data_IF_026345348882
#
_entry.id   IF_026345348882
#
_cell.length_a   1.000
_cell.length_b   1.000
_cell.length_c   1.000
_cell.angle_alpha   90.00
_cell.angle_beta   90.00
_cell.angle_gamma   90.00
#
_symmetry.space_group_name_H-M   'P 1'
#
loop_
_entity.id
_entity.type
_entity.pdbx_description
1 polymer ?
#
# COMPACT_ATOMS: atom_id res chain seq x y z
N UNK A 1 -26.97 -9.77 0.96
CA UNK A 1 -26.47 -11.04 0.48
C UNK A 1 -25.29 -9.92 0.30
N UNK A 2 -24.45 -10.00 1.45
CA UNK A 2 -22.98 -9.06 0.95
C UNK A 2 -22.31 -10.83 0.47
N UNK A 3 -21.85 -10.50 -0.60
CA UNK A 3 -20.74 -11.36 -1.13
C UNK A 3 -19.24 -10.88 -0.27
N UNK A 4 -18.91 -11.91 0.59
CA UNK A 4 -17.34 -11.13 0.92
C UNK A 4 -16.53 -10.74 -0.17
N UNK A 5 -16.35 -9.33 -0.45
CA UNK A 5 -15.44 -8.85 -1.20
C UNK A 5 -14.26 -9.34 -1.31
N UNK A 6 -14.05 -11.03 -2.01
CA UNK A 6 -12.56 -11.11 -2.25
C UNK A 6 -11.64 -10.31 -2.55
N UNK A 7 -10.53 -9.81 -1.67
CA UNK A 7 -9.73 -8.96 -1.92
C UNK A 7 -8.32 -9.88 -3.10
N UNK A 8 -8.57 -8.97 -4.05
CA UNK A 8 -7.33 -9.60 -4.79
C UNK A 8 -7.81 -10.80 -5.91
N UNK A 9 -7.39 -11.12 -6.96
CA UNK A 9 -6.56 -12.53 -7.24
C UNK A 9 -5.53 -13.14 -7.10
N UNK A 10 -5.41 -14.37 -7.02
CA UNK A 10 -4.24 -14.99 -7.29
C UNK A 10 -2.53 -14.38 -7.64
N UNK A 11 -2.93 -13.62 -8.65
CA UNK A 11 -1.46 -12.75 -9.06
C UNK A 11 -1.26 -11.87 -8.03
N UNK A 12 -2.31 -10.84 -7.67
CA UNK A 12 -1.77 -9.88 -6.76
C UNK A 12 -2.35 -9.79 -5.81
N UNK A 13 -2.45 -10.55 -5.33
CA UNK A 13 -2.95 -11.05 -3.86
C UNK A 13 -2.74 -12.49 -3.53
N UNK A 14 -1.87 -13.04 -4.10
CA UNK A 14 -1.54 -14.88 -3.57
C UNK A 14 -1.51 -14.94 -2.28
N UNK A 15 -0.58 -16.53 -2.18
CA UNK A 15 -0.18 -16.66 -1.13
C UNK A 15 1.14 -16.35 -1.37
N UNK A 16 1.90 -16.53 -2.22
CA UNK A 16 3.59 -16.50 -2.40
C UNK A 16 3.36 -14.46 -2.67
N UNK A 17 4.27 -14.46 -1.71
CA UNK A 17 4.51 -12.48 -1.36
C UNK A 17 5.16 -12.33 -2.39
N UNK A 18 6.43 -12.83 -3.02
CA UNK A 18 7.47 -12.42 -4.01
C UNK A 18 6.76 -12.30 -5.32
N UNK A 19 5.97 -13.47 -5.48
CA UNK A 19 5.13 -13.34 -6.79
C UNK A 19 4.17 -12.39 -6.73
N UNK A 20 3.69 -12.44 -5.53
CA UNK A 20 2.62 -10.95 -5.66
C UNK A 20 2.68 -9.57 -6.05
N UNK A 21 4.30 -9.46 -5.33
CA UNK A 21 5.19 -7.91 -5.38
C UNK A 21 5.44 -7.99 -6.36
N UNK A 22 6.09 -9.08 -7.68
CA UNK A 22 6.62 -8.77 -8.57
C UNK A 22 5.65 -8.83 -9.79
N UNK A 23 3.69 -8.71 -9.63
CA UNK A 23 2.86 -8.45 -10.34
C UNK A 23 2.82 -6.82 -10.41
N UNK A 24 2.94 -6.85 -11.62
CA UNK A 24 2.84 -5.14 -12.20
C UNK A 24 1.20 -4.86 -11.94
N UNK A 25 1.22 -4.02 -11.09
CA UNK A 25 -0.02 -3.26 -10.79
C UNK A 25 -0.02 -2.18 -11.88
N UNK A 26 -1.48 -1.53 -12.18
CA UNK A 26 -0.85 -0.32 -12.92
C UNK A 26 -1.35 0.99 -12.05
N UNK A 27 -0.65 1.89 -12.51
CA UNK A 27 -1.18 3.47 -11.37
C UNK A 27 -2.59 3.91 -11.78
N UNK A 28 -3.28 4.03 -10.96
CA UNK A 28 -4.54 5.15 -10.97
C UNK A 28 -5.04 6.28 -10.54
N UNK A 29 -4.27 6.86 -9.47
CA UNK A 29 -3.89 7.81 -8.49
C UNK A 29 -3.17 8.03 -7.67
N UNK A 30 -2.54 9.62 -8.02
CA UNK A 30 -1.42 9.76 -6.72
C UNK A 30 -2.50 10.57 -5.55
N UNK A 31 -2.20 10.01 -4.31
CA UNK A 31 -3.01 10.40 -3.38
C UNK A 31 -1.76 11.67 -2.25
N UNK A 32 -0.66 11.59 -2.47
CA UNK A 32 0.25 12.45 -2.09
C UNK A 32 1.66 11.96 -2.32
N UNK A 33 2.36 12.77 -2.72
CA UNK A 33 4.07 12.75 -3.19
C UNK A 33 4.75 13.73 -2.64
N UNK A 34 6.13 13.05 -2.06
CA UNK A 34 6.58 13.69 -1.66
C UNK A 34 8.44 13.68 -1.47
N UNK A 35 9.45 13.74 -1.11
CA UNK A 35 10.56 13.43 -1.41
C UNK A 35 10.79 12.17 -1.09
N UNK A 36 10.19 11.37 0.01
CA UNK A 36 10.46 10.44 1.23
C UNK A 36 9.60 10.01 1.23
N UNK A 37 8.29 10.49 0.94
CA UNK A 37 7.24 10.15 1.17
C UNK A 37 5.72 9.49 0.09
N UNK A 38 5.32 8.90 -0.29
CA UNK A 38 4.56 9.13 -0.83
C UNK A 38 3.03 7.94 -0.91
N UNK A 39 2.12 8.28 -1.36
CA UNK A 39 0.84 7.74 -1.62
C UNK A 39 0.10 7.54 -2.46
N UNK A 40 -0.07 6.14 -3.05
CA UNK A 40 -0.56 6.15 -4.61
C UNK A 40 -1.48 5.30 -4.40
N UNK A 41 -2.63 4.86 -5.61
CA UNK A 41 -3.15 3.94 -6.02
C UNK A 41 -3.42 3.34 -7.09
N UNK A 42 -2.70 1.87 -6.92
CA UNK A 42 -2.68 1.32 -8.14
C UNK A 42 -3.76 -0.27 -8.04
N UNK A 43 -3.77 -0.40 -9.75
CA UNK A 43 -5.09 -1.46 -9.45
C UNK A 43 -3.98 -2.38 -10.42
N UNK A 44 -5.16 -3.88 -9.82
CA UNK A 44 -4.58 -5.14 -10.56
C UNK A 44 -5.20 -5.30 -11.93
N UNK A 45 -4.46 -5.19 -13.19
CA UNK A 45 -4.90 -5.21 -14.56
C UNK A 45 -5.95 -6.78 -14.36
N UNK A 46 -5.64 -7.82 -14.23
CA UNK A 46 -6.27 -8.90 -14.42
C UNK A 46 -8.01 -9.30 -13.62
N UNK A 47 -7.65 -7.96 -12.27
CA UNK A 47 -9.01 -8.39 -11.57
C UNK A 47 -9.72 -7.12 -11.23
N UNK A 48 -9.40 -6.27 -11.27
CA UNK A 48 -9.48 -4.75 -11.19
C UNK A 48 -9.30 -4.95 -9.47
N UNK A 49 -8.59 -5.33 -8.51
CA UNK A 49 -8.66 -4.65 -7.20
C UNK A 49 -7.97 -3.84 -7.47
N UNK A 50 -8.17 -2.77 -6.39
CA UNK A 50 -7.16 -1.50 -6.12
C UNK A 50 -6.30 -1.59 -5.07
N UNK A 51 -5.56 -1.41 -4.74
CA UNK A 51 -4.61 -1.45 -3.88
C UNK A 51 -3.72 0.21 -3.30
N UNK A 52 -3.76 0.27 -2.18
CA UNK A 52 -2.92 1.89 -1.70
C UNK A 52 -1.41 1.10 -1.65
N UNK A 53 -1.05 1.89 -2.19
CA UNK A 53 0.89 1.71 -2.24
C UNK A 53 1.26 3.21 -1.94
N UNK A 54 1.68 2.69 -0.12
CA UNK A 54 2.82 3.77 0.37
C UNK A 54 3.88 3.45 0.18
N UNK A 55 4.59 4.38 0.27
CA UNK A 55 6.21 4.42 0.35
C UNK A 55 6.76 5.16 1.47
N UNK A 56 7.69 4.70 1.81
CA UNK A 56 8.48 5.68 2.79
C UNK A 56 10.00 5.31 3.18
N UNK A 57 10.43 6.48 3.11
CA UNK A 57 12.02 6.90 2.91
C UNK A 57 12.75 6.95 3.96
N UNK A 58 13.51 6.40 5.33
CA UNK A 58 14.14 7.47 5.99
C UNK A 58 15.48 7.70 5.80
N UNK A 59 15.52 9.17 5.39
CA UNK A 59 16.88 9.86 5.23
C UNK A 59 17.74 9.68 6.80
N UNK A 60 18.72 8.98 6.50
CA UNK A 60 19.82 8.59 7.31
C UNK A 60 21.49 9.57 7.10
N UNK A 61 20.73 10.64 7.58
CA UNK A 61 22.21 11.57 7.64
C UNK A 61 23.29 11.33 8.09
N UNK A 62 23.73 10.00 9.07
CA UNK A 62 24.80 10.02 9.69
C UNK A 62 25.71 8.76 8.77
N UNK A 63 24.55 7.54 8.29
CA UNK A 63 25.17 5.97 8.17
C UNK A 63 24.57 6.43 6.67
N UNK A 64 23.44 7.05 5.79
CA UNK A 64 23.56 7.00 4.63
C UNK A 64 23.06 5.88 3.86
N UNK A 65 22.88 4.62 5.29
CA UNK A 65 21.74 3.79 4.62
C UNK A 65 20.35 3.56 4.00
N UNK A 66 19.77 5.44 3.95
CA UNK A 66 18.56 5.26 3.92
C UNK A 66 17.39 4.36 3.70
N UNK A 67 16.75 4.05 4.55
CA UNK A 67 15.75 2.78 4.40
C UNK A 67 14.62 3.00 3.99
N UNK A 68 14.44 2.54 2.98
CA UNK A 68 12.88 2.63 2.07
C UNK A 68 12.03 0.98 2.51
N UNK A 69 10.91 1.46 2.69
CA UNK A 69 9.67 0.71 3.07
C UNK A 69 8.41 0.97 2.19
N UNK A 70 7.85 0.01 1.73
CA UNK A 70 6.66 -0.23 1.11
C UNK A 70 5.32 -0.77 1.52
N UNK A 71 4.64 -0.25 1.68
CA UNK A 71 3.06 -0.98 1.59
C UNK A 71 2.60 -1.01 0.86
N UNK A 72 1.67 -2.78 0.37
CA UNK A 72 0.79 -2.66 -0.19
C UNK A 72 -0.74 -3.03 -0.16
N UNK A 73 -1.58 -1.95 0.41
CA UNK A 73 -2.74 -2.78 1.06
C UNK A 73 -4.35 -2.53 0.29
N UNK A 74 -4.76 -3.24 0.35
CA UNK A 74 -6.05 -4.33 -0.54
C UNK A 74 -6.93 -3.21 -0.20
N UNK A 75 -7.95 -2.48 -1.19
CA UNK A 75 -9.24 -1.34 -0.75
C UNK A 75 -10.05 -1.84 -1.49
N UNK A 76 -11.15 -1.84 -1.24
CA UNK A 76 -12.61 -1.85 -1.53
C UNK A 76 -12.94 -0.66 -2.40
N UNK A 77 -13.90 -0.57 -3.37
CA UNK A 77 -14.22 0.27 -4.40
C UNK A 77 -14.69 1.56 -3.68
N UNK A 78 -15.33 1.45 -2.02
CA UNK A 78 -16.02 2.49 -1.76
C UNK A 78 -14.60 3.35 -0.76
N UNK A 79 -13.73 2.42 -0.33
CA UNK A 79 -12.87 2.96 0.32
C UNK A 79 -11.90 3.70 -0.85
N UNK A 80 -11.88 3.05 -2.26
CA UNK A 80 -11.07 4.00 -3.29
C UNK A 80 -11.70 5.36 -3.32
N UNK A 81 -12.93 5.30 -3.36
CA UNK A 81 -13.31 6.68 -3.67
C UNK A 81 -13.53 7.76 -2.40
N UNK A 82 -13.21 6.96 -1.22
CA UNK A 82 -13.21 8.22 -0.27
C UNK A 82 -11.63 8.71 -0.18
N UNK A 83 -10.94 7.79 -0.33
CA UNK A 83 -9.22 8.06 -0.10
C UNK A 83 -9.07 9.14 -1.44
N UNK A 84 -9.58 8.73 -2.43
CA UNK A 84 -9.77 10.31 -3.84
C UNK A 84 -10.26 11.59 -3.24
N UNK A 85 -11.47 11.47 -2.93
CA UNK A 85 -11.95 12.49 -2.35
C UNK A 85 -10.91 13.69 -1.24
N UNK A 86 -10.04 12.87 -0.97
CA UNK A 86 -8.95 13.59 0.41
C UNK A 86 -7.06 13.31 -0.53
N UNK A 87 -7.75 13.24 -1.68
CA UNK A 87 -5.91 13.38 -2.53
C UNK A 87 -5.52 15.20 -2.28
N UNK A 88 -4.18 15.00 -1.33
CA UNK A 88 -3.14 16.35 -1.48
C UNK A 88 -2.88 16.01 0.40
N UNK A 89 -4.40 15.78 0.75
CA UNK A 89 -4.04 14.99 2.23
C UNK A 89 -5.13 13.94 3.18
N UNK A 90 -4.57 12.91 2.41
CA UNK A 90 -5.18 11.50 2.77
C UNK A 90 -5.23 11.58 4.37
N UNK A 91 -6.19 10.70 4.89
CA UNK A 91 -6.26 10.39 6.01
C UNK A 91 -6.06 8.80 6.81
N UNK A 92 -4.27 9.30 7.37
CA UNK A 92 -3.49 8.38 7.80
C UNK A 92 -3.63 7.69 8.84
N UNK A 93 -5.03 8.00 9.62
CA UNK A 93 -5.48 7.40 10.76
C UNK A 93 -6.10 6.23 10.02
N UNK A 94 -7.28 6.68 9.15
CA UNK A 94 -7.66 5.32 8.49
C UNK A 94 -7.77 4.86 7.65
N UNK A 95 -5.91 4.64 7.12
CA UNK A 95 -5.13 3.61 6.18
C UNK A 95 -4.44 2.96 7.16
N UNK A 96 -4.22 3.22 8.57
CA UNK A 96 -3.49 2.58 9.86
C UNK A 96 -4.54 1.76 10.33
N UNK A 97 -5.77 2.23 10.45
CA UNK A 97 -6.98 1.07 10.85
C UNK A 97 -6.95 0.33 9.86
N UNK A 98 -7.36 0.25 8.60
CA UNK A 98 -7.46 -0.92 7.51
C UNK A 98 -6.05 -2.01 7.51
N UNK A 99 -5.03 -1.34 7.28
CA UNK A 99 -4.07 -2.03 7.59
C UNK A 99 -3.71 -2.91 9.36
N UNK A 100 -4.51 -2.69 10.09
CA UNK A 100 -4.49 -3.27 11.12
C UNK A 100 -5.56 -4.66 11.22
N UNK A 101 -6.57 -4.54 10.28
CA UNK A 101 -7.43 -5.51 10.20
C UNK A 101 -7.21 -6.04 8.67
N UNK A 102 -5.83 -5.90 8.02
CA UNK A 102 -5.61 -6.82 6.53
C UNK A 102 -4.66 -7.30 6.46
N UNK A 103 -4.77 -8.04 5.83
CA UNK A 103 -3.59 -8.69 5.22
C UNK A 103 -2.75 -7.79 4.28
N UNK A 104 -1.34 -7.45 4.42
CA UNK A 104 -1.00 -6.24 3.17
C UNK A 104 0.59 -6.92 2.80
N UNK A 105 0.85 -6.35 1.45
CA UNK A 105 2.42 -6.58 1.33
C UNK A 105 3.09 -5.59 1.72
N UNK A 106 3.98 -5.92 2.31
CA UNK A 106 5.48 -5.49 2.74
C UNK A 106 6.74 -5.46 2.17
N UNK A 107 7.74 -4.46 1.64
CA UNK A 107 8.89 -4.78 1.01
C UNK A 107 9.90 -3.61 1.33
N UNK A 108 10.84 -3.84 1.99
CA UNK A 108 11.90 -3.40 2.68
C UNK A 108 13.15 -4.43 2.58
N UNK A 109 14.35 -3.39 3.07
CA UNK A 109 15.71 -4.19 3.06
C UNK A 109 15.99 -5.67 3.83
N UNK A 110 14.51 -6.34 4.34
CA UNK A 110 15.22 -7.86 4.74
C UNK A 110 14.24 -8.14 3.79
N UNK A 111 13.75 -7.94 3.03
CA UNK A 111 12.21 -8.51 1.67
C UNK A 111 11.32 -8.20 1.36
N UNK A 112 10.23 -9.56 1.25
CA UNK A 112 8.78 -9.37 0.71
C UNK A 112 8.44 -10.25 1.63
N UNK A 113 7.09 -9.33 2.36
CA UNK A 113 6.69 -10.46 2.73
C UNK A 113 5.26 -9.87 3.12
N UNK A 114 3.89 -10.99 3.80
CA UNK A 114 2.93 -10.75 3.81
C UNK A 114 3.12 -10.14 5.40
N UNK A 115 2.07 -8.84 5.53
CA UNK A 115 1.95 -8.69 6.55
C UNK A 115 0.46 -8.37 7.23
N UNK A 116 0.22 -8.35 8.60
CA UNK A 116 -0.95 -8.04 9.61
C UNK A 116 -0.77 -7.28 10.26
N UNK A 117 -1.49 -5.93 10.56
CA UNK A 117 -1.22 -4.86 11.46
C UNK A 117 -1.05 -3.88 10.95
N UNK A 118 -0.03 -2.75 12.02
CA UNK A 118 0.34 -1.47 11.28
C UNK A 118 0.96 -0.87 10.10
N UNK A 119 0.22 -0.25 9.28
CA UNK A 119 1.10 0.37 7.97
C UNK A 119 2.73 1.07 8.51
N UNK A 120 3.41 0.91 7.79
CA UNK A 120 4.74 1.86 7.76
C UNK A 120 4.19 3.47 7.43
N UNK A 121 3.70 4.02 8.10
CA UNK A 121 3.11 5.33 7.58
C UNK A 121 3.96 6.27 8.16
N UNK A 122 4.84 7.18 8.13
CA UNK A 122 5.97 8.53 8.37
C UNK A 122 5.93 9.23 7.81
N UNK A 123 5.35 10.38 7.26
CA UNK A 123 5.50 11.75 6.86
C UNK A 123 6.70 12.43 7.65
N UNK A 124 7.72 12.38 6.97
CA UNK A 124 9.24 12.94 7.46
C UNK A 124 8.67 14.20 8.38
N UNK A 125 9.72 14.02 9.50
CA UNK A 125 9.62 15.13 10.25
C UNK A 125 10.06 16.32 9.95
#
# INVERSE_FOLDING_TARGET
>A
MDEEERMGCDQCFGEDPEAAWAWKHEPAECLLESSHFEISIEVCPACGQAFVRIFTEFVDWEEGDDPQYWDLLPISAAEREKLKGQAGQPDLDYLMELGAERRHLKADDHGIRWAGGGLMIMPGG
#
